data_IF_934369845939
#
_entry.id   IF_934369845939
#
_cell.length_a   1.000
_cell.length_b   1.000
_cell.length_c   1.000
_cell.angle_alpha   90.00
_cell.angle_beta   90.00
_cell.angle_gamma   90.00
#
_symmetry.space_group_name_H-M   'P 1'
#
loop_
_entity.id
_entity.type
_entity.pdbx_description
1 polymer ?
#
# COMPACT_ATOMS: atom_id res chain seq x y z
N UNK A 1 -4.59 -3.52 -11.10
CA UNK A 1 -3.82 -3.02 -10.81
C UNK A 1 -4.39 -1.78 -10.86
N UNK A 2 -4.64 -0.82 -11.94
CA UNK A 2 -4.67 0.24 -12.08
C UNK A 2 -6.33 1.09 -11.29
N UNK A 3 -6.96 0.13 -10.78
CA UNK A 3 -8.16 0.43 -10.13
C UNK A 3 -7.45 0.74 -8.51
N UNK A 4 -6.69 -0.31 -8.33
CA UNK A 4 -5.68 0.16 -6.83
C UNK A 4 -5.04 1.37 -6.70
N UNK A 5 -3.94 1.91 -8.01
CA UNK A 5 -3.57 2.99 -7.67
C UNK A 5 -4.68 4.39 -8.10
N UNK A 6 -5.90 4.35 -8.74
CA UNK A 6 -6.83 4.89 -9.11
C UNK A 6 -7.22 5.68 -7.22
N UNK A 7 -7.53 4.50 -6.66
CA UNK A 7 -7.79 4.07 -5.28
C UNK A 7 -7.05 5.42 -4.39
N UNK A 8 -5.93 4.44 -4.14
CA UNK A 8 -4.65 5.61 -3.96
C UNK A 8 -4.93 7.44 -4.09
N UNK A 9 -4.78 7.59 -5.57
CA UNK A 9 -4.54 8.84 -5.56
C UNK A 9 -6.18 9.56 -5.09
N UNK A 10 -7.38 8.51 -5.14
CA UNK A 10 -8.39 9.57 -4.37
C UNK A 10 -8.28 9.10 -2.58
N UNK A 11 -7.52 8.83 -2.04
CA UNK A 11 -7.37 8.35 -0.64
C UNK A 11 -6.49 9.41 -0.16
N UNK A 12 -5.84 9.94 -0.73
CA UNK A 12 -4.23 10.93 -0.50
C UNK A 12 -5.17 12.23 -0.49
N UNK A 13 -6.51 12.71 -1.08
CA UNK A 13 -6.65 13.76 -0.94
C UNK A 13 -7.66 13.91 0.15
N UNK A 14 -8.17 12.50 1.07
CA UNK A 14 -9.17 12.47 1.83
C UNK A 14 -8.68 12.43 3.20
N UNK A 15 -9.08 13.01 3.97
CA UNK A 15 -9.35 13.12 5.28
C UNK A 15 -9.93 11.43 6.00
N UNK A 16 -9.38 11.41 7.26
CA UNK A 16 -10.04 10.23 7.96
C UNK A 16 -11.01 9.34 8.35
N UNK A 17 -12.05 10.22 7.79
CA UNK A 17 -13.93 10.32 7.77
C UNK A 17 -14.13 10.50 6.28
N UNK A 18 -13.33 10.02 5.08
CA UNK A 18 -13.64 10.35 3.61
C UNK A 18 -14.42 11.61 3.46
N UNK A 19 -13.78 12.87 4.05
CA UNK A 19 -13.81 14.43 3.70
C UNK A 19 -12.69 14.64 2.31
N UNK A 20 -12.83 15.40 1.72
CA UNK A 20 -12.01 15.54 0.58
C UNK A 20 -11.06 16.84 1.39
N UNK A 21 -10.08 17.03 1.66
CA UNK A 21 -8.83 17.77 2.01
C UNK A 21 -9.06 19.10 1.17
N UNK A 22 -9.45 18.58 -0.03
CA UNK A 22 -9.25 20.25 -1.27
C UNK A 22 -11.06 20.03 -1.75
N UNK A 23 -11.31 21.34 -2.43
CA UNK A 23 -12.26 21.73 -3.27
C UNK A 23 -12.66 20.45 -4.52
N UNK A 24 -13.12 19.73 -4.55
CA UNK A 24 -13.02 18.50 -6.00
C UNK A 24 -13.07 19.37 -7.13
N UNK A 25 -11.94 18.78 -7.89
CA UNK A 25 -11.61 19.30 -9.27
C UNK A 25 -13.02 18.31 -9.67
N UNK A 26 -13.63 18.97 -10.99
CA UNK A 26 -14.38 18.36 -12.26
C UNK A 26 -13.80 17.39 -12.63
N UNK A 27 -13.12 16.62 -12.45
CA UNK A 27 -13.01 15.24 -12.92
C UNK A 27 -12.47 13.66 -11.92
N UNK A 28 -13.92 13.82 -10.82
CA UNK A 28 -14.52 13.11 -10.63
C UNK A 28 -14.54 11.82 -11.46
N UNK A 29 -13.88 11.03 -12.15
CA UNK A 29 -14.10 9.73 -12.80
C UNK A 29 -15.15 8.89 -11.16
N UNK A 30 -16.25 8.49 -11.87
CA UNK A 30 -17.15 7.43 -10.86
C UNK A 30 -16.88 6.73 -10.41
N UNK A 31 -15.90 6.72 -9.36
CA UNK A 31 -15.05 5.75 -8.69
C UNK A 31 -16.17 4.58 -7.99
N UNK A 32 -16.96 4.23 -8.02
CA UNK A 32 -17.77 3.40 -8.12
C UNK A 32 -18.33 2.22 -8.65
N UNK A 33 -18.71 3.30 -9.81
CA UNK A 33 -18.77 2.37 -11.41
C UNK A 33 -17.30 1.41 -11.40
N UNK A 34 -16.16 1.93 -11.41
CA UNK A 34 -14.51 1.61 -12.04
C UNK A 34 -14.73 0.43 -10.79
N UNK A 35 -14.77 0.52 -9.55
CA UNK A 35 -14.95 -0.85 -8.75
C UNK A 35 -15.70 -1.69 -8.84
N UNK A 36 -17.00 -1.10 -9.33
CA UNK A 36 -18.20 -2.37 -9.73
C UNK A 36 -17.40 -3.41 -10.83
N UNK A 37 -17.07 -2.50 -12.06
CA UNK A 37 -16.64 -3.49 -12.82
C UNK A 37 -15.38 -4.18 -12.77
N UNK A 38 -14.66 -3.39 -12.04
CA UNK A 38 -13.66 -4.32 -11.49
C UNK A 38 -14.09 -5.59 -10.82
N UNK A 39 -14.81 -5.69 -9.87
CA UNK A 39 -15.60 -6.76 -9.26
C UNK A 39 -15.80 -7.70 -10.02
N UNK A 40 -17.01 -7.01 -10.96
CA UNK A 40 -17.69 -7.79 -11.73
C UNK A 40 -17.00 -9.01 -12.89
N UNK A 41 -15.76 -8.10 -13.52
CA UNK A 41 -14.73 -9.15 -14.07
C UNK A 41 -13.97 -9.85 -13.45
N UNK A 42 -13.14 -9.12 -12.09
CA UNK A 42 -12.11 -9.95 -11.66
C UNK A 42 -12.83 -11.49 -11.29
N UNK A 43 -13.89 -11.40 -10.41
CA UNK A 43 -14.51 -12.74 -9.51
C UNK A 43 -15.05 -13.21 -10.58
N UNK A 44 -15.09 -13.71 -12.08
CA UNK A 44 -15.99 -14.30 -13.50
C UNK A 44 -15.18 -14.99 -12.98
N UNK A 45 -15.49 -16.50 -12.29
CA UNK A 45 -14.65 -17.76 -12.77
C UNK A 45 -13.34 -18.13 -11.60
N UNK A 46 -13.24 -16.53 -10.52
CA UNK A 46 -12.28 -17.06 -9.32
C UNK A 46 -13.08 -17.81 -8.34
N UNK A 47 -12.10 -18.70 -8.09
CA UNK A 47 -12.09 -19.59 -6.84
C UNK A 47 -12.53 -18.84 -5.81
N UNK A 48 -13.60 -19.36 -5.19
CA UNK A 48 -14.38 -18.47 -4.05
C UNK A 48 -13.16 -17.75 -2.54
N UNK A 49 -12.50 -19.10 -2.28
CA UNK A 49 -11.18 -19.14 -1.61
C UNK A 49 -10.39 -17.95 -1.36
N UNK A 50 -10.28 -17.59 -2.72
CA UNK A 50 -8.69 -16.29 -3.52
C UNK A 50 -9.93 -14.86 -3.35
N UNK A 51 -10.94 -15.31 -4.20
CA UNK A 51 -12.11 -13.84 -3.54
C UNK A 51 -11.97 -13.46 -2.24
N UNK A 52 -12.40 -14.81 -1.13
CA UNK A 52 -12.46 -14.36 0.34
C UNK A 52 -10.97 -13.89 0.81
N UNK A 53 -9.91 -14.63 0.40
CA UNK A 53 -8.33 -14.22 0.74
C UNK A 53 -8.19 -12.54 -0.17
N UNK A 54 -8.38 -12.23 -0.77
CA UNK A 54 -8.93 -10.87 -1.77
C UNK A 54 -9.44 -9.93 -0.68
N UNK A 55 -10.84 -10.36 -0.40
CA UNK A 55 -11.62 -9.19 0.49
C UNK A 55 -10.72 -8.83 1.67
N UNK A 56 -10.14 -9.89 2.25
CA UNK A 56 -9.42 -9.87 3.43
C UNK A 56 -8.42 -8.63 3.44
N UNK A 57 -7.56 -9.05 3.26
CA UNK A 57 -6.45 -8.27 2.37
C UNK A 57 -6.85 -6.77 2.08
N UNK A 58 -7.79 -6.84 1.48
CA UNK A 58 -8.26 -5.52 1.13
C UNK A 58 -8.80 -4.06 2.04
N UNK A 59 -9.64 -5.16 2.92
CA UNK A 59 -10.35 -4.73 4.15
C UNK A 59 -9.20 -4.38 4.88
N UNK A 60 -8.15 -5.11 5.13
CA UNK A 60 -6.55 -4.97 6.12
C UNK A 60 -6.04 -3.36 5.09
N UNK A 61 -5.98 -3.38 3.61
CA UNK A 61 -5.81 -1.95 3.20
C UNK A 61 -6.40 -0.63 3.24
N UNK A 62 -7.52 -1.00 2.99
CA UNK A 62 -8.51 0.35 3.44
C UNK A 62 -8.42 0.96 4.63
N UNK A 63 -8.39 -0.02 5.65
CA UNK A 63 -8.54 0.01 7.34
C UNK A 63 -7.29 0.61 7.26
N UNK A 64 -5.63 0.65 6.93
CA UNK A 64 -4.22 1.22 7.16
C UNK A 64 -4.23 2.60 6.42
N UNK A 65 -5.31 2.77 5.43
CA UNK A 65 -5.61 3.63 4.40
C UNK A 65 -5.89 4.37 5.42
N UNK A 66 -6.76 4.76 5.94
CA UNK A 66 -7.67 5.53 7.03
C UNK A 66 -7.18 5.84 8.38
N UNK A 67 -5.64 5.37 8.85
CA UNK A 67 -4.88 5.28 9.83
C UNK A 67 -3.99 6.17 9.21
N UNK A 68 -3.44 5.87 7.76
CA UNK A 68 -2.47 7.12 7.53
C UNK A 68 -2.63 8.48 7.34
N UNK A 69 -4.17 8.48 6.76
CA UNK A 69 -5.02 9.74 6.64
C UNK A 69 -5.23 10.23 7.85
N UNK A 70 -5.10 9.48 8.97
CA UNK A 70 -4.91 10.45 10.23
C UNK A 70 -3.91 11.01 10.84
N UNK A 71 -2.75 9.80 10.47
CA UNK A 71 -1.40 10.43 10.29
C UNK A 71 -1.03 11.89 10.01
N UNK A 72 -1.14 11.70 8.54
CA UNK A 72 -1.02 13.18 7.84
C UNK A 72 -1.56 14.27 8.26
N UNK A 73 -3.15 14.06 8.90
CA UNK A 73 -3.88 15.33 9.41
C UNK A 73 -3.00 15.71 10.85
N UNK A 74 -2.40 14.55 11.50
CA UNK A 74 -1.55 14.72 12.89
C UNK A 74 -0.23 15.80 12.47
N UNK A 75 0.34 15.79 11.19
CA UNK A 75 1.70 15.50 11.14
C UNK A 75 2.53 14.59 11.91
N UNK A 76 2.09 13.49 12.02
CA UNK A 76 2.87 12.32 12.50
C UNK A 76 3.36 11.50 12.10
N UNK A 77 5.31 12.13 12.40
CA UNK A 77 6.19 11.14 11.90
C UNK A 77 6.67 10.08 12.59
N UNK A 78 6.50 8.63 11.68
CA UNK A 78 6.61 7.43 12.20
C UNK A 78 8.36 7.53 12.75
N UNK A 79 8.52 6.35 13.61
CA UNK A 79 10.11 5.55 13.20
C UNK A 79 10.01 4.62 12.00
N UNK A 80 11.26 4.04 11.73
CA UNK A 80 11.41 3.09 11.12
C UNK A 80 10.79 2.15 11.13
N UNK A 81 10.72 1.17 12.56
CA UNK A 81 10.31 -0.06 12.75
C UNK A 81 8.18 0.50 12.77
N UNK A 82 7.85 1.34 13.46
CA UNK A 82 6.38 1.57 12.60
C UNK A 82 6.02 2.22 11.64
N UNK A 83 6.75 2.20 11.18
CA UNK A 83 6.52 2.57 9.39
C UNK A 83 6.38 0.93 8.61
N UNK A 84 7.22 0.54 9.07
CA UNK A 84 6.91 -1.07 8.33
C UNK A 84 5.87 -1.09 8.66
N UNK A 85 5.59 -1.41 9.82
CA UNK A 85 4.20 -2.00 10.68
C UNK A 85 3.11 -1.58 9.60
N UNK A 86 3.03 -0.52 9.42
CA UNK A 86 1.83 0.56 8.86
C UNK A 86 1.97 0.83 7.34
N UNK A 87 2.97 0.79 6.81
CA UNK A 87 3.46 0.58 5.18
C UNK A 87 2.86 -0.34 4.47
N UNK A 88 3.38 -1.82 4.75
CA UNK A 88 2.78 -3.25 4.70
C UNK A 88 1.31 -3.18 4.10
N UNK A 89 0.57 -2.43 5.44
CA UNK A 89 -0.19 -2.55 5.10
C UNK A 89 -1.30 -1.47 3.93
N UNK A 90 -0.86 -0.31 4.02
CA UNK A 90 -1.15 0.91 3.08
C UNK A 90 -0.30 0.86 1.18
N UNK A 91 0.39 -0.36 1.55
CA UNK A 91 0.83 -0.46 0.03
C UNK A 91 -0.18 -0.84 -1.35
N UNK A 92 -1.07 -1.53 -0.79
CA UNK A 92 -1.93 -2.69 -1.19
C UNK A 92 -0.96 -3.57 -2.00
N UNK A 93 0.06 -4.01 -1.60
CA UNK A 93 0.69 -5.06 -1.79
C UNK A 93 0.17 -6.31 -2.00
N UNK A 94 -0.04 -6.60 -0.95
CA UNK A 94 -0.93 -7.96 -0.29
C UNK A 94 -2.41 -8.27 -0.88
N UNK A 95 -2.98 -7.41 -1.76
CA UNK A 95 -3.96 -6.87 -2.39
C UNK A 95 -3.89 -7.65 -3.49
N UNK A 96 -2.65 -7.08 -4.37
CA UNK A 96 -2.54 -7.65 -5.27
C UNK A 96 -1.86 -9.08 -5.68
N UNK A 97 -1.38 -8.96 -4.36
CA UNK A 97 -0.81 -10.75 -4.28
C UNK A 97 -2.06 -11.56 -4.52
N UNK A 98 -2.80 -11.00 -3.73
CA UNK A 98 -4.12 -11.80 -3.84
C UNK A 98 -5.09 -12.22 -5.38
N UNK A 99 -4.87 -11.53 -5.78
CA UNK A 99 -5.42 -10.92 -7.13
C UNK A 99 -4.67 -12.00 -8.16
N UNK A 100 -3.71 -12.20 -7.93
CA UNK A 100 -2.75 -12.72 -8.59
C UNK A 100 -3.18 -14.54 -9.25
N UNK A 101 -3.83 -14.71 -7.78
CA UNK A 101 -4.52 -15.86 -7.18
C UNK A 101 -5.85 -16.30 -7.90
N UNK A 102 -6.13 -15.43 -8.61
CA UNK A 102 -7.54 -15.45 -9.53
C UNK A 102 -7.59 -15.55 -10.98
N UNK A 103 -6.36 -16.33 -11.32
CA UNK A 103 -5.87 -16.86 -12.29
C UNK A 103 -6.55 -18.39 -12.43
N UNK A 104 -6.78 -18.81 -13.32
CA UNK A 104 -7.57 -20.22 -13.30
C UNK A 104 -6.05 -21.41 -13.22
N UNK A 105 -5.10 -20.97 -13.31
CA UNK A 105 -4.20 -22.17 -13.55
C UNK A 105 -3.45 -22.12 -12.43
N UNK A 106 -3.36 -21.46 -11.20
CA UNK A 106 -2.96 -21.80 -9.96
C UNK A 106 -3.72 -22.61 -9.24
N UNK A 107 -3.93 -23.95 -9.14
CA UNK A 107 -3.98 -24.97 -8.43
C UNK A 107 -3.39 -25.36 -7.19
N UNK A 108 -3.08 -24.19 -6.22
CA UNK A 108 -2.71 -23.90 -5.13
C UNK A 108 -3.63 -23.74 -3.66
N UNK A 109 -3.94 -24.84 -3.09
CA UNK A 109 -4.71 -24.88 -1.76
C UNK A 109 -3.94 -23.30 -1.13
N UNK A 110 -4.79 -22.83 -0.68
CA UNK A 110 -4.42 -21.79 0.88
C UNK A 110 -4.32 -22.17 1.63
N UNK A 111 -4.64 -23.06 2.32
CA UNK A 111 -4.37 -23.52 3.66
C UNK A 111 -3.18 -24.08 3.78
N UNK A 112 -2.66 -24.42 2.58
CA UNK A 112 -1.25 -25.80 2.41
C UNK A 112 -0.05 -24.99 2.44
N UNK A 113 -0.30 -24.15 1.47
CA UNK A 113 0.93 -23.39 1.07
C UNK A 113 1.45 -22.18 0.88
N UNK A 114 0.13 -21.36 0.82
CA UNK A 114 -0.12 -19.97 1.30
C UNK A 114 0.16 -19.73 2.28
N UNK A 115 0.00 -20.16 3.54
CA UNK A 115 0.02 -20.15 4.77
C UNK A 115 1.01 -20.70 5.31
N UNK A 116 2.02 -21.70 4.66
CA UNK A 116 3.35 -21.56 5.16
C UNK A 116 4.31 -20.76 5.55
N UNK A 117 5.00 -20.54 6.83
CA UNK A 117 5.99 -19.68 7.37
C UNK A 117 6.94 -19.15 5.65
N UNK A 118 7.39 -20.17 5.23
CA UNK A 118 8.17 -19.80 3.99
C UNK A 118 7.59 -18.97 3.24
N UNK A 119 6.55 -19.17 2.51
CA UNK A 119 5.72 -18.29 1.59
C UNK A 119 5.11 -16.56 2.43
N UNK A 120 4.99 -16.55 4.05
CA UNK A 120 4.55 -15.38 4.78
C UNK A 120 5.88 -14.77 5.10
N UNK A 121 7.18 -15.51 5.18
CA UNK A 121 8.27 -14.67 5.58
C UNK A 121 8.48 -14.12 3.87
N UNK A 122 8.33 -14.86 2.63
CA UNK A 122 8.55 -14.52 1.41
C UNK A 122 7.56 -13.05 0.62
N UNK A 123 6.57 -12.94 1.09
CA UNK A 123 5.40 -11.97 1.09
C UNK A 123 5.56 -11.11 1.59
N UNK A 124 6.16 -10.81 2.61
CA UNK A 124 7.00 -9.94 3.61
C UNK A 124 7.94 -8.81 2.84
N UNK A 125 9.24 -10.33 2.73
CA UNK A 125 10.26 -9.40 1.82
C UNK A 125 10.39 -9.15 0.25
N UNK A 126 9.09 -9.65 -0.08
CA UNK A 126 8.88 -8.93 -1.60
C UNK A 126 8.24 -7.41 -1.25
N UNK A 127 7.00 -7.62 -0.17
CA UNK A 127 6.84 -6.41 -0.15
C UNK A 127 7.48 -4.95 0.71
N UNK A 128 8.67 -5.34 1.33
CA UNK A 128 9.15 -4.55 1.67
C UNK A 128 10.36 -4.02 1.10
N UNK A 129 10.74 -4.78 -0.16
CA UNK A 129 11.36 -4.60 -1.49
C UNK A 129 10.40 -3.59 -2.02
N UNK A 130 9.41 -3.93 -2.36
CA UNK A 130 8.40 -3.09 -3.46
C UNK A 130 7.84 -1.80 -2.56
N UNK A 131 7.60 -1.71 -1.65
CA UNK A 131 7.70 -0.33 -1.01
C UNK A 131 9.03 0.35 -0.99
N UNK A 132 9.88 0.02 -0.38
CA UNK A 132 11.34 0.33 -0.28
C UNK A 132 11.62 1.01 -1.48
N UNK A 133 11.50 0.67 -2.58
CA UNK A 133 11.51 0.95 -4.35
C UNK A 133 10.66 2.10 -4.26
N UNK A 134 9.83 2.16 -3.98
CA UNK A 134 8.41 3.13 -4.80
C UNK A 134 8.79 4.33 -3.28
N UNK A 135 9.10 4.51 -2.30
CA UNK A 135 9.33 5.42 -1.59
C UNK A 135 10.93 6.36 -1.96
N UNK A 136 11.50 5.62 -2.64
CA UNK A 136 13.30 6.00 -3.26
C UNK A 136 12.31 6.44 -4.67
N UNK A 137 11.84 6.17 -5.56
CA UNK A 137 11.52 6.66 -6.61
C UNK A 137 10.17 8.09 -6.54
N UNK A 138 9.39 7.87 -5.33
CA UNK A 138 8.27 8.80 -5.16
C UNK A 138 9.00 9.72 -4.58
N UNK A 139 10.23 10.03 -3.79
CA UNK A 139 9.83 11.12 -2.90
C UNK A 139 10.09 12.46 -3.56
N UNK A 140 10.68 12.30 -4.42
CA UNK A 140 11.11 13.91 -5.27
C UNK A 140 9.86 14.46 -5.32
N UNK A 141 8.70 13.45 -5.71
CA UNK A 141 7.24 14.44 -6.00
C UNK A 141 6.96 14.38 -4.53
N UNK A 142 6.86 13.69 -3.16
CA UNK A 142 6.39 13.68 -2.19
C UNK A 142 6.85 14.98 -1.62
N UNK A 143 8.19 15.20 -1.30
CA UNK A 143 8.59 16.24 -0.59
C UNK A 143 8.46 17.74 -1.37
N UNK A 144 8.24 17.44 -2.42
CA UNK A 144 7.88 18.36 -3.34
C UNK A 144 6.07 19.22 -2.90
N UNK A 145 5.29 18.30 -2.47
CA UNK A 145 4.34 18.43 -2.45
C UNK A 145 4.39 18.59 -0.96
N UNK A 146 5.08 18.16 0.08
CA UNK A 146 5.05 18.54 1.36
C UNK A 146 3.75 17.14 1.90
N UNK A 147 3.79 15.85 1.38
CA UNK A 147 3.16 15.16 1.88
C UNK A 147 4.17 13.62 1.95
N UNK A 148 5.48 13.91 2.02
CA UNK A 148 6.47 12.83 2.42
C UNK A 148 6.20 12.27 4.17
N UNK A 149 5.61 12.91 4.89
CA UNK A 149 5.41 12.07 6.38
C UNK A 149 5.46 10.23 6.35
N UNK A 150 5.03 10.22 5.28
CA UNK A 150 4.82 8.29 4.88
C UNK A 150 5.54 8.21 3.84
N UNK A 151 7.20 8.21 3.95
CA UNK A 151 8.07 8.27 3.32
C UNK A 151 9.62 7.56 3.79
N UNK A 152 10.29 6.85 3.66
CA UNK A 152 11.21 5.79 4.82
C UNK A 152 12.34 7.21 4.54
N UNK A 153 12.11 7.38 3.32
CA UNK A 153 13.38 8.75 3.08
C UNK A 153 13.77 9.77 4.15
N UNK A 154 12.47 10.09 4.26
CA UNK A 154 11.93 11.51 5.03
C UNK A 154 12.01 11.03 6.25
N UNK A 155 11.47 9.77 6.94
CA UNK A 155 11.55 9.26 8.05
C UNK A 155 13.43 8.47 8.81
N UNK A 156 13.70 8.22 7.47
CA UNK A 156 15.58 7.93 8.15
C UNK A 156 16.57 9.17 8.40
N UNK A 157 15.65 10.59 7.53
CA UNK A 157 16.56 11.56 7.86
C UNK A 157 16.19 12.45 9.00
N UNK A 158 14.86 12.05 9.56
CA UNK A 158 14.72 12.80 10.64
C UNK A 158 15.00 11.88 12.06
N UNK A 159 14.85 10.96 11.54
CA UNK A 159 14.99 9.75 13.33
C UNK A 159 16.42 9.30 13.43
N UNK A 160 17.64 9.76 12.22
CA UNK A 160 18.50 9.39 12.40
C UNK A 160 19.81 10.65 12.37
N UNK A 161 18.95 12.03 11.98
CA UNK A 161 19.40 13.40 12.08
C UNK A 161 20.81 13.14 10.66
N UNK A 162 20.15 12.88 9.36
CA UNK A 162 21.11 12.28 8.39
C UNK A 162 20.52 13.16 7.24
N UNK A 163 21.48 13.20 6.41
CA UNK A 163 21.21 14.34 4.68
C UNK A 163 20.70 12.90 3.50
N UNK A 164 20.06 13.68 3.01
CA UNK A 164 19.58 12.56 1.82
C UNK A 164 20.47 11.62 1.12
N UNK A 165 21.71 12.03 0.83
CA UNK A 165 22.72 10.95 0.36
C UNK A 165 22.83 9.68 1.57
N UNK A 166 23.03 10.21 2.83
CA UNK A 166 23.13 8.93 4.03
C UNK A 166 22.15 8.19 4.05
N UNK A 167 20.62 8.85 3.95
CA UNK A 167 19.81 8.08 4.20
C UNK A 167 19.30 7.63 3.26
N UNK A 168 19.65 7.84 1.59
CA UNK A 168 19.49 6.48 0.44
C UNK A 168 20.78 5.52 0.32
N UNK A 169 22.20 5.49 1.35
CA UNK A 169 22.90 4.35 1.77
C UNK A 169 22.24 3.71 2.58
N UNK A 170 21.54 4.11 3.59
CA UNK A 170 20.54 3.15 4.80
C UNK A 170 20.25 2.20 3.96
N UNK A 171 19.49 2.09 2.75
CA UNK A 171 18.41 1.36 2.25
C UNK A 171 19.40 0.19 1.67
N UNK A 172 20.49 0.25 1.40
CA UNK A 172 21.69 -0.67 1.26
C UNK A 172 21.84 -1.36 2.11
N UNK A 173 21.75 -1.31 2.82
CA UNK A 173 22.45 -1.76 4.50
C UNK A 173 21.42 -2.25 5.17
N UNK A 174 19.95 -2.15 5.26
CA UNK A 174 18.88 -2.81 5.66
C UNK A 174 18.39 -3.84 4.88
N UNK A 175 19.02 -4.73 5.81
CA UNK A 175 18.50 -6.10 5.56
C UNK A 175 16.81 -6.64 5.15
N UNK A 176 16.21 -6.79 4.34
CA UNK A 176 15.18 -7.34 3.73
C UNK A 176 15.13 -8.90 4.52
#
# INVERSE_FOLDING_TARGET
MATLLIFDEYSDREDEKGKPNEAPTSRRANYSEIVWQFRERATRGANPRYQQRFIDTFQEYTDTVIQQAGDRQSNHLRTVDEYFAVRRGTSGVKSSLALILFDSDFDISPDQVLDHLVVLELEICATDSIITVNDIISYNRQQARGDDTHNLVTIIMHQYRMGLRDALQFYTFMKA
#
